data_IF_864806612720
#
_entry.id   IF_864806612720
#
_cell.length_a   1.000
_cell.length_b   1.000
_cell.length_c   1.000
_cell.angle_alpha   90.00
_cell.angle_beta   90.00
_cell.angle_gamma   90.00
#
_symmetry.space_group_name_H-M   'P 1'
#
loop_
_entity.id
_entity.type
_entity.pdbx_description
1 polymer ?
#
# COMPACT_ATOMS: atom_id res chain seq x y z
N UNK A 1 23.94 22.21 4.31
CA UNK A 1 21.93 21.67 4.34
C UNK A 1 22.10 21.86 6.16
N UNK A 2 21.04 22.61 6.46
CA UNK A 2 20.79 22.66 7.84
C UNK A 2 19.95 21.28 8.27
N UNK A 3 19.79 20.91 9.40
CA UNK A 3 19.14 19.48 9.91
C UNK A 3 17.95 19.84 9.67
N UNK A 4 16.86 21.31 9.44
CA UNK A 4 15.52 21.31 8.93
C UNK A 4 15.51 21.13 7.40
N UNK A 5 15.79 21.29 6.41
CA UNK A 5 15.96 21.45 5.10
C UNK A 5 16.11 19.73 4.87
N UNK A 6 17.26 19.32 5.64
CA UNK A 6 17.08 17.65 5.34
C UNK A 6 16.07 16.78 5.99
N UNK A 7 15.36 17.32 7.24
CA UNK A 7 14.35 16.58 7.50
C UNK A 7 12.95 16.70 6.36
N UNK A 8 12.67 18.07 5.98
CA UNK A 8 11.81 18.34 5.25
C UNK A 8 12.08 17.80 4.25
N UNK A 9 13.08 17.74 3.30
CA UNK A 9 13.14 16.61 2.35
C UNK A 9 13.08 15.21 2.49
N UNK A 10 13.20 14.44 3.02
CA UNK A 10 12.94 13.34 3.75
C UNK A 10 11.70 13.26 4.04
N UNK A 11 11.09 14.32 4.77
CA UNK A 11 9.39 14.24 4.62
C UNK A 11 8.65 14.07 3.10
N UNK A 12 9.38 14.97 2.04
CA UNK A 12 8.40 14.91 1.54
C UNK A 12 8.63 14.13 0.73
N UNK A 13 9.71 12.94 0.45
CA UNK A 13 10.00 12.22 -0.54
C UNK A 13 9.34 11.47 -0.30
N UNK A 14 9.26 10.72 1.48
CA UNK A 14 8.27 9.77 2.20
C UNK A 14 7.36 10.03 1.47
N UNK A 15 6.37 11.01 1.09
CA UNK A 15 5.27 11.11 1.19
C UNK A 15 5.24 11.24 -0.22
N UNK A 16 5.72 11.39 -1.20
CA UNK A 16 5.82 10.83 -2.57
C UNK A 16 5.89 9.34 -2.73
N UNK A 17 6.46 8.98 -2.21
CA UNK A 17 7.21 6.90 -2.18
C UNK A 17 5.54 6.81 -1.84
N UNK A 18 4.77 7.32 -0.69
CA UNK A 18 3.50 6.39 0.12
C UNK A 18 2.93 6.61 -0.55
N UNK A 19 2.42 8.34 -1.58
CA UNK A 19 0.99 8.32 -2.29
C UNK A 19 1.73 7.52 -3.76
N UNK A 20 2.44 7.69 -4.14
CA UNK A 20 3.01 7.18 -5.99
C UNK A 20 2.80 5.37 -5.57
N UNK A 21 3.54 4.82 -4.56
CA UNK A 21 3.48 3.38 -4.29
C UNK A 21 1.80 3.24 -4.10
N UNK A 22 1.09 3.42 -3.61
CA UNK A 22 -0.21 3.08 -2.97
C UNK A 22 -0.95 3.20 -3.95
N UNK A 23 -0.96 4.19 -4.91
CA UNK A 23 -2.19 4.53 -6.24
C UNK A 23 -1.51 3.68 -7.31
N UNK A 24 0.13 3.38 -7.26
CA UNK A 24 0.64 2.15 -8.25
C UNK A 24 -0.09 1.05 -7.93
N UNK A 25 0.26 1.01 -6.93
CA UNK A 25 -0.45 -0.62 -6.48
C UNK A 25 -1.74 -0.91 -6.52
N UNK A 26 -2.60 -0.13 -6.39
CA UNK A 26 -4.08 -0.34 -6.57
C UNK A 26 -4.27 -0.20 -8.07
N UNK A 27 -3.90 0.66 -8.81
CA UNK A 27 -3.98 0.88 -10.21
C UNK A 27 -3.62 -0.72 -10.75
N UNK A 28 -2.22 -1.30 -10.43
CA UNK A 28 -2.20 -2.33 -11.18
C UNK A 28 -2.75 -3.67 -10.64
N UNK A 29 -2.63 -3.86 -9.19
CA UNK A 29 -3.55 -4.71 -8.52
C UNK A 29 -4.94 -4.91 -9.33
N UNK A 30 -5.67 -3.76 -9.60
CA UNK A 30 -6.86 -3.72 -10.12
C UNK A 30 -7.00 -4.37 -11.18
N UNK A 31 -6.32 -3.97 -12.25
CA UNK A 31 -6.59 -4.27 -13.90
C UNK A 31 -5.80 -5.82 -13.73
N UNK A 32 -4.89 -6.25 -13.01
CA UNK A 32 -4.36 -7.77 -12.81
C UNK A 32 -5.80 -8.60 -12.56
N UNK A 33 -5.88 -8.13 -11.84
CA UNK A 33 -6.97 -8.89 -11.13
C UNK A 33 -8.31 -8.75 -12.12
N UNK A 34 -8.60 -7.40 -13.12
CA UNK A 34 -9.68 -7.85 -14.31
C UNK A 34 -9.38 -8.33 -15.25
N UNK A 35 -8.21 -9.01 -16.05
CA UNK A 35 -7.70 -10.06 -16.73
C UNK A 35 -7.90 -11.31 -16.95
N UNK A 36 -8.29 -11.91 -15.33
CA UNK A 36 -8.45 -13.67 -14.76
C UNK A 36 -7.64 -14.23 -15.64
N UNK A 37 -6.09 -13.52 -15.74
CA UNK A 37 -5.16 -14.38 -15.90
C UNK A 37 -4.58 -14.52 -14.63
N UNK A 38 -4.92 -15.69 -14.40
CA UNK A 38 -3.89 -16.53 -12.72
C UNK A 38 -3.00 -15.91 -12.87
N UNK A 39 -1.77 -16.44 -13.74
CA UNK A 39 -0.45 -15.95 -13.83
C UNK A 39 -0.12 -14.66 -13.35
N UNK A 40 -0.79 -13.64 -14.35
CA UNK A 40 -0.58 -12.50 -14.26
C UNK A 40 -1.22 -11.80 -12.56
N UNK A 41 -1.96 -12.02 -12.37
CA UNK A 41 -2.42 -12.00 -11.10
C UNK A 41 -1.53 -12.78 -10.17
N UNK A 42 -0.57 -13.45 -10.31
CA UNK A 42 0.34 -14.39 -9.18
C UNK A 42 1.92 -12.99 -9.09
N UNK A 43 1.69 -12.99 -10.04
CA UNK A 43 2.98 -12.12 -10.42
C UNK A 43 2.75 -10.56 -9.87
N UNK A 44 1.49 -9.96 -10.15
CA UNK A 44 1.47 -8.61 -9.93
C UNK A 44 0.89 -8.54 -8.59
N UNK A 45 0.46 -9.87 -7.66
CA UNK A 45 -0.02 -9.63 -6.51
C UNK A 45 1.18 -9.16 -5.50
N UNK A 46 2.46 -10.29 -6.11
CA UNK A 46 3.64 -10.62 -5.53
C UNK A 46 4.28 -9.55 -5.53
N UNK A 47 4.62 -8.51 -6.51
CA UNK A 47 5.09 -7.48 -7.11
C UNK A 47 4.13 -6.07 -5.99
N UNK A 48 3.05 -6.26 -6.09
CA UNK A 48 2.42 -5.33 -4.89
C UNK A 48 2.81 -4.89 -4.03
N UNK A 49 2.46 -6.70 -3.30
CA UNK A 49 3.02 -6.61 -1.62
C UNK A 49 4.61 -6.75 -1.30
N UNK A 50 5.65 -7.02 -2.33
CA UNK A 50 6.94 -6.39 -2.41
C UNK A 50 7.27 -4.84 -2.30
N UNK A 51 6.41 -4.33 -3.29
CA UNK A 51 6.75 -2.87 -3.79
C UNK A 51 6.21 -1.91 -2.32
N UNK A 52 5.17 -2.64 -1.85
CA UNK A 52 4.12 -2.27 -0.25
C UNK A 52 5.42 -2.48 0.88
N UNK A 53 6.08 -3.56 1.11
CA UNK A 53 7.10 -3.78 1.68
C UNK A 53 8.43 -2.93 1.96
N UNK A 54 9.10 -3.01 0.87
CA UNK A 54 9.87 -2.48 0.43
C UNK A 54 9.81 -0.59 0.55
N UNK A 55 8.64 -0.04 0.04
CA UNK A 55 8.70 1.52 -0.11
C UNK A 55 7.32 1.84 1.03
N UNK A 56 6.49 1.18 0.64
CA UNK A 56 5.15 1.90 1.61
C UNK A 56 5.47 1.66 2.79
N UNK A 57 6.04 0.53 3.52
CA UNK A 57 6.14 0.39 5.05
C UNK A 57 7.38 1.35 5.42
N UNK A 58 8.36 1.59 4.69
CA UNK A 58 9.24 2.44 5.36
C UNK A 58 8.85 4.31 5.07
N UNK A 59 8.57 4.69 4.15
CA UNK A 59 7.80 5.90 3.78
C UNK A 59 6.66 6.25 5.22
N UNK A 60 6.05 5.00 5.36
CA UNK A 60 5.12 5.40 6.49
C UNK A 60 5.61 4.88 7.43
N UNK A 61 6.86 4.63 7.94
CA UNK A 61 7.51 4.77 9.35
C UNK A 61 8.13 6.31 9.29
N UNK A 62 9.01 6.63 8.25
CA UNK A 62 9.38 7.72 8.45
C UNK A 62 8.97 8.96 8.24
N UNK A 63 7.41 8.99 7.73
CA UNK A 63 6.60 9.89 7.76
C UNK A 63 6.20 10.86 9.10
N UNK A 64 5.47 9.85 10.05
CA UNK A 64 5.28 10.43 11.24
C UNK A 64 6.64 10.69 11.86
N UNK A 65 8.24 9.85 11.48
CA UNK A 65 9.17 10.57 12.68
C UNK A 65 9.59 11.51 12.21
N UNK A 66 10.02 12.07 10.92
CA UNK A 66 10.31 13.25 9.92
C UNK A 66 9.33 14.18 10.75
N UNK A 67 7.56 13.94 10.74
CA UNK A 67 6.91 14.74 10.81
C UNK A 67 6.80 15.93 12.09
N UNK A 68 7.14 14.84 13.16
CA UNK A 68 7.21 14.91 14.51
C UNK A 68 8.55 15.78 14.84
N UNK A 69 9.69 15.65 14.23
CA UNK A 69 10.72 16.28 14.79
C UNK A 69 10.77 17.39 13.99
N UNK A 70 10.54 17.43 12.50
CA UNK A 70 9.91 19.12 12.08
C UNK A 70 9.36 19.55 12.89
N UNK A 71 8.04 19.35 13.42
CA UNK A 71 7.16 19.94 14.51
C UNK A 71 8.25 20.82 15.29
N UNK A 72 8.96 20.03 15.97
CA UNK A 72 9.45 20.29 16.89
C UNK A 72 10.70 21.00 16.60
N UNK A 73 11.40 21.05 15.70
CA UNK A 73 12.48 21.71 15.11
C UNK A 73 11.76 23.55 15.04
N UNK A 74 10.13 23.38 14.38
CA UNK A 74 9.82 24.46 14.13
C UNK A 74 9.36 24.96 14.89
N UNK A 75 9.17 24.41 16.18
CA UNK A 75 8.50 24.64 17.52
C UNK A 75 6.51 24.67 17.53
N UNK A 76 6.15 24.02 16.71
CA UNK A 76 4.78 23.65 16.66
C UNK A 76 4.34 22.56 17.64
N UNK A 77 2.97 23.03 18.08
CA UNK A 77 2.59 22.21 19.46
C UNK A 77 1.44 21.75 18.77
N UNK A 78 1.69 20.27 19.35
CA UNK A 78 0.32 19.23 18.79
C UNK A 78 -1.31 19.57 18.40
N UNK A 79 -1.06 20.71 19.48
CA UNK A 79 -2.16 21.62 19.70
C UNK A 79 -3.23 22.06 18.42
N UNK A 80 -2.15 23.01 17.75
CA UNK A 80 -2.14 23.31 16.57
C UNK A 80 -3.29 22.81 16.00
N UNK A 81 -4.44 23.45 15.08
CA UNK A 81 -5.90 22.30 14.38
C UNK A 81 -4.97 21.88 13.05
N UNK A 82 -4.49 22.45 12.39
CA UNK A 82 -3.81 21.62 11.24
C UNK A 82 -3.44 20.45 11.43
N UNK A 83 -1.82 20.73 12.58
CA UNK A 83 -1.65 19.08 12.75
C UNK A 83 -2.06 18.22 13.75
N UNK A 84 -3.11 18.30 14.49
CA UNK A 84 -3.61 17.41 15.28
C UNK A 84 -4.65 16.97 13.91
N UNK A 85 -5.38 17.53 12.65
CA UNK A 85 -6.16 16.97 12.10
C UNK A 85 -5.19 16.19 10.87
N UNK A 86 -4.07 16.69 10.81
CA UNK A 86 -3.41 15.79 9.86
C UNK A 86 -2.47 14.30 10.25
N UNK A 87 -2.24 14.43 11.48
CA UNK A 87 -2.06 13.45 12.52
C UNK A 87 -3.17 12.50 12.74
N UNK A 88 -4.52 12.77 13.11
CA UNK A 88 -5.71 12.22 12.85
C UNK A 88 -5.94 11.42 11.80
N UNK A 89 -6.01 12.33 10.63
CA UNK A 89 -6.03 11.86 9.22
C UNK A 89 -4.99 10.45 9.34
N UNK A 90 -3.82 10.84 9.43
CA UNK A 90 -2.92 10.03 8.85
C UNK A 90 -3.19 8.50 10.04
N UNK A 91 -3.40 8.42 10.77
CA UNK A 91 -3.52 7.20 11.94
C UNK A 91 -4.73 6.27 11.43
N UNK A 92 -5.89 7.64 10.88
CA UNK A 92 -7.03 6.68 10.48
C UNK A 92 -6.68 6.11 8.85
N UNK A 93 -5.61 6.53 8.16
CA UNK A 93 -5.39 6.19 6.91
C UNK A 93 -4.56 4.62 7.22
N UNK A 94 -3.72 5.08 8.48
CA UNK A 94 -2.72 3.61 8.91
C UNK A 94 -3.87 2.15 9.33
N UNK A 95 -4.93 3.16 10.09
CA UNK A 95 -5.64 1.94 10.31
C UNK A 95 -6.56 1.12 9.11
N UNK A 96 -6.75 2.11 8.22
CA UNK A 96 -7.94 1.77 7.16
C UNK A 96 -6.50 0.79 6.41
N UNK A 97 -5.52 1.20 5.94
CA UNK A 97 -4.27 0.10 5.27
C UNK A 97 -3.80 -0.96 5.68
N UNK A 98 -3.72 -1.09 7.20
CA UNK A 98 -3.26 -2.48 7.65
C UNK A 98 -3.73 -3.72 7.62
N UNK A 99 -5.46 -3.36 7.62
CA UNK A 99 -5.95 -4.74 6.78
C UNK A 99 -6.16 -4.44 5.12
N UNK A 100 -5.91 -3.48 4.49
CA UNK A 100 -5.65 -4.01 2.89
C UNK A 100 -4.53 -4.42 2.94
N UNK A 101 -4.10 -4.53 3.34
CA UNK A 101 -2.35 -4.89 3.35
C UNK A 101 -2.00 -6.61 3.52
N UNK A 102 -2.99 -6.94 4.87
CA UNK A 102 -3.07 -8.06 5.22
C UNK A 102 -4.15 -9.25 3.88
N UNK A 103 -5.07 -8.39 3.48
CA UNK A 103 -6.19 -8.45 2.39
C UNK A 103 -4.82 -8.75 1.26
N UNK A 104 -4.16 -8.05 0.79
CA UNK A 104 -3.21 -7.99 -0.01
C UNK A 104 -2.10 -9.23 0.23
N UNK A 105 -1.81 -9.40 1.01
CA UNK A 105 -1.14 -10.49 1.44
C UNK A 105 -1.43 -11.89 0.94
N UNK A 106 -2.71 -11.97 1.44
CA UNK A 106 -3.29 -12.86 1.64
C UNK A 106 -3.98 -13.53 0.10
N UNK A 107 -4.51 -12.31 -0.49
CA UNK A 107 -4.59 -12.36 -2.17
C UNK A 107 -3.35 -13.00 -2.93
N UNK A 108 -2.35 -12.45 -2.44
CA UNK A 108 -0.87 -12.93 -3.23
C UNK A 108 -0.73 -14.04 -2.97
N UNK A 109 -0.96 -14.90 -1.49
CA UNK A 109 -0.86 -16.29 -1.63
C UNK A 109 -1.99 -17.41 -2.36
N UNK A 110 -2.63 -16.76 -2.72
CA UNK A 110 -3.96 -17.46 -3.18
C UNK A 110 -3.69 -17.60 -4.77
N UNK A 111 -3.28 -16.34 -4.94
CA UNK A 111 -2.64 -16.44 -6.37
C UNK A 111 -1.97 -17.09 -6.83
N UNK A 112 -0.78 -17.06 -6.27
CA UNK A 112 0.57 -17.97 -6.07
C UNK A 112 -0.15 -19.04 -5.81
N UNK A 113 -0.50 -19.91 -5.25
CA UNK A 113 -1.25 -21.36 -4.95
C UNK A 113 -1.65 -21.59 -6.39
N UNK A 114 -2.61 -20.61 -6.48
CA UNK A 114 -4.01 -20.93 -7.73
C UNK A 114 -2.65 -21.40 -9.39
N UNK A 115 -1.85 -20.32 -9.15
CA UNK A 115 -0.66 -20.02 -10.08
C UNK A 115 -0.28 -21.63 -10.06
N UNK A 116 0.82 -22.16 -9.39
CA UNK A 116 1.71 -23.09 -8.83
C UNK A 116 0.72 -24.68 -9.40
N UNK A 117 -0.59 -24.43 -8.97
CA UNK A 117 -1.18 -25.61 -9.10
C UNK A 117 -2.36 -25.76 -10.32
N UNK A 118 -2.30 -24.39 -11.58
CA UNK A 118 -2.57 -24.32 -12.34
C UNK A 118 -4.18 -24.32 -11.95
N UNK A 119 -4.83 -23.85 -10.95
CA UNK A 119 -6.09 -23.74 -10.60
C UNK A 119 -6.47 -22.20 -11.02
N UNK A 120 -7.65 -21.61 -11.25
CA UNK A 120 -8.09 -20.55 -10.74
C UNK A 120 -8.45 -19.90 -9.69
N UNK A 121 -8.66 -18.70 -9.64
CA UNK A 121 -9.05 -18.30 -7.88
C UNK A 121 -10.38 -18.26 -7.90
N UNK A 122 -10.47 -18.60 -6.95
CA UNK A 122 -12.00 -18.81 -6.01
C UNK A 122 -13.20 -18.00 -7.39
N UNK A 123 -12.76 -16.66 -6.60
CA UNK A 123 -13.69 -15.84 -7.72
C UNK A 123 -13.80 -16.36 -9.35
N UNK A 124 -12.50 -16.55 -9.70
CA UNK A 124 -12.53 -16.63 -11.29
C UNK A 124 -13.24 -18.42 -11.32
N UNK A 125 -12.78 -19.18 -10.81
CA UNK A 125 -13.57 -20.71 -10.25
C UNK A 125 -14.94 -20.36 -10.59
N UNK A 126 -15.73 -19.80 -9.89
CA UNK A 126 -17.06 -19.78 -9.79
C UNK A 126 -17.49 -19.65 -11.65
N UNK A 127 -16.89 -18.09 -12.30
CA UNK A 127 -17.17 -17.99 -13.18
C UNK A 127 -16.86 -18.70 -14.55
N UNK A 128 -16.33 -19.59 -14.17
CA UNK A 128 -15.60 -21.09 -14.94
C UNK A 128 -16.39 -21.99 -15.34
N UNK A 129 -16.89 -22.43 -13.59
CA UNK A 129 -18.18 -23.54 -13.80
C UNK A 129 -19.19 -23.43 -14.36
N UNK A 130 -19.46 -21.92 -14.29
CA UNK A 130 -21.14 -21.31 -14.56
C UNK A 130 -20.88 -21.78 -16.31
N UNK A 131 -19.51 -20.73 -16.83
CA UNK A 131 -19.41 -21.14 -18.46
C UNK A 131 -19.56 -22.58 -18.75
N UNK A 132 -19.11 -23.37 -18.27
CA UNK A 132 -18.36 -24.83 -18.66
C UNK A 132 -20.13 -25.72 -18.32
N UNK A 133 -20.85 -25.32 -17.21
CA UNK A 133 -22.10 -26.03 -17.73
C UNK A 133 -23.12 -25.03 -18.51
N UNK A 134 -22.98 -23.97 -18.88
CA UNK A 134 -23.63 -23.14 -20.05
C UNK A 134 -23.33 -23.98 -21.43
#
# INVERSE_FOLDING_TARGET
MNTYLMLKTVHILSSVLLVGTGFGSAFNLFFANRSDNVQAQAVVSRLVVRADLWFTTPAALVQPISGLALMHLAGWSLSTPWLALSLGLYVLAGACWLPVLWLQVRMARMAQHAADHGQPLPAAQDRVVHEDVA
#
